data_IF_764928358912
#
_entry.id   IF_764928358912
#
_cell.length_a   1.000
_cell.length_b   1.000
_cell.length_c   1.000
_cell.angle_alpha   90.00
_cell.angle_beta   90.00
_cell.angle_gamma   90.00
#
_symmetry.space_group_name_H-M   'P 1'
#
loop_
_entity.id
_entity.type
_entity.pdbx_description
1 polymer ?
#
# COMPACT_ATOMS: atom_id res chain seq x y z
N UNK A 1 10.55 4.01 -18.31
CA UNK A 1 9.81 2.82 -17.93
C UNK A 1 10.80 3.86 -16.46
N UNK A 2 9.97 4.21 -15.51
CA UNK A 2 10.37 5.29 -13.80
C UNK A 2 10.52 4.06 -12.98
N UNK A 3 11.38 3.40 -12.89
CA UNK A 3 11.61 2.30 -11.55
C UNK A 3 11.24 2.73 -10.50
N UNK A 4 10.04 2.72 -10.44
CA UNK A 4 9.12 3.34 -8.96
C UNK A 4 10.14 3.19 -7.50
N UNK A 5 9.77 3.74 -6.76
CA UNK A 5 11.33 3.94 -5.57
C UNK A 5 10.57 2.75 -4.88
N UNK A 6 9.56 2.74 -4.83
CA UNK A 6 8.86 1.28 -4.13
C UNK A 6 8.94 0.27 -4.55
N UNK A 7 9.21 0.24 -5.79
CA UNK A 7 9.75 -1.37 -6.74
C UNK A 7 11.12 -1.86 -6.35
N UNK A 8 11.94 -0.73 -6.54
CA UNK A 8 13.58 -1.01 -5.83
C UNK A 8 13.41 -1.00 -4.58
N UNK A 9 12.65 -0.46 -3.81
CA UNK A 9 12.29 -1.05 -2.17
C UNK A 9 11.55 -1.76 -1.87
N UNK A 10 11.29 -3.57 -2.84
CA UNK A 10 10.69 -3.94 -2.75
C UNK A 10 9.19 -4.75 -2.10
N UNK A 11 8.74 -2.82 -2.55
CA UNK A 11 7.50 -3.25 -2.68
C UNK A 11 6.49 -3.19 -3.61
N UNK A 12 6.37 -4.67 -4.07
CA UNK A 12 5.89 -4.97 -5.30
C UNK A 12 4.41 -5.92 -5.07
N UNK A 13 3.79 -6.08 -3.94
CA UNK A 13 2.31 -6.64 -3.89
C UNK A 13 1.47 -5.01 -3.52
N UNK A 14 0.72 -5.19 -5.22
CA UNK A 14 -0.38 -4.34 -5.26
C UNK A 14 -1.59 -4.92 -4.56
N UNK A 15 -2.25 -3.44 -3.57
CA UNK A 15 -3.52 -3.79 -3.01
C UNK A 15 -4.37 -2.33 -3.35
N UNK A 16 -5.56 -2.49 -3.34
CA UNK A 16 -6.78 -1.46 -3.16
C UNK A 16 -6.76 -1.43 -1.94
N UNK A 17 -6.71 -0.34 -1.44
CA UNK A 17 -6.76 -0.25 -0.05
C UNK A 17 -8.07 1.12 0.34
N UNK A 18 -9.52 0.43 0.90
CA UNK A 18 -10.46 1.20 1.02
C UNK A 18 -11.02 1.59 2.63
N UNK A 19 -11.09 2.42 2.79
CA UNK A 19 -11.82 3.06 3.75
C UNK A 19 -13.15 3.75 3.87
N UNK A 20 -14.14 4.10 5.00
CA UNK A 20 -15.06 4.92 5.17
C UNK A 20 -14.63 6.43 4.49
N UNK A 21 -13.70 6.69 4.39
CA UNK A 21 -12.79 8.20 3.59
C UNK A 21 -12.26 8.66 3.10
N UNK A 22 -12.07 7.35 2.15
CA UNK A 22 -10.42 7.03 1.11
C UNK A 22 -10.66 5.93 0.79
N UNK A 23 -10.26 5.92 -0.03
CA UNK A 23 -9.52 4.52 -1.25
C UNK A 23 -8.55 5.12 -2.13
N UNK A 24 -7.60 4.29 -1.66
CA UNK A 24 -6.24 4.25 -2.34
C UNK A 24 -5.51 3.00 -3.23
N UNK A 25 -4.52 3.01 -4.49
CA UNK A 25 -4.37 1.69 -5.10
C UNK A 25 -3.41 1.98 -3.96
N UNK A 26 -2.16 0.76 -3.36
CA UNK A 26 -0.84 0.94 -2.69
C UNK A 26 -0.31 -0.11 -3.12
N UNK A 27 1.19 -0.15 -3.17
CA UNK A 27 1.92 -1.24 -2.95
C UNK A 27 2.75 -1.78 -1.54
N UNK A 28 2.48 -2.70 -1.23
CA UNK A 28 3.20 -3.23 -0.19
C UNK A 28 4.25 -4.35 -0.32
N UNK A 29 5.28 -4.67 0.74
CA UNK A 29 5.80 -5.93 0.89
C UNK A 29 5.28 -7.37 0.41
N UNK A 30 5.82 -8.06 -0.24
CA UNK A 30 5.27 -9.49 -0.22
C UNK A 30 5.04 -10.02 0.99
N UNK A 31 3.84 -9.97 1.54
CA UNK A 31 3.59 -11.10 2.92
C UNK A 31 3.60 -10.33 3.93
N UNK A 32 3.65 -8.71 3.94
CA UNK A 32 3.23 -7.91 4.79
C UNK A 32 1.97 -8.18 5.50
N UNK A 33 2.37 -7.57 6.81
CA UNK A 33 0.94 -8.25 7.93
C UNK A 33 0.01 -6.67 7.71
N UNK A 34 -1.52 -7.12 7.18
CA UNK A 34 -2.17 -6.12 7.06
C UNK A 34 -3.04 -5.85 8.04
N UNK A 35 -3.29 -6.54 9.06
CA UNK A 35 -3.85 -6.34 10.10
C UNK A 35 -3.10 -5.33 11.14
N UNK A 36 -1.79 -5.38 11.22
CA UNK A 36 -1.02 -4.11 11.87
C UNK A 36 -1.08 -2.73 11.57
N UNK A 37 -0.18 -2.01 11.89
CA UNK A 37 0.55 -0.81 11.82
C UNK A 37 1.74 -1.13 10.40
N UNK A 38 1.28 -0.57 9.21
CA UNK A 38 2.29 -1.00 8.23
C UNK A 38 2.88 0.05 7.04
N UNK A 39 3.95 0.17 6.09
CA UNK A 39 4.21 1.15 5.51
C UNK A 39 3.63 0.75 4.27
N UNK A 40 3.51 1.61 3.26
CA UNK A 40 2.66 1.39 1.64
C UNK A 40 3.47 2.34 1.29
N UNK A 41 3.21 1.89 -0.33
CA UNK A 41 3.42 3.01 -0.85
C UNK A 41 2.37 3.43 -2.02
N UNK A 42 2.16 5.25 -1.57
CA UNK A 42 0.49 5.37 -2.44
C UNK A 42 1.02 5.75 -3.90
N UNK A 43 0.52 4.90 -4.45
CA UNK A 43 0.96 4.59 -5.94
C UNK A 43 -0.19 6.27 -7.03
N UNK A 44 -0.89 7.02 -6.11
CA UNK A 44 -1.52 8.52 -6.78
C UNK A 44 -1.01 9.25 -6.08
N UNK A 45 -0.03 9.62 -5.06
CA UNK A 45 0.42 10.84 -5.05
C UNK A 45 2.42 10.27 -4.68
N UNK A 46 2.96 8.95 -5.14
CA UNK A 46 3.91 9.24 -4.72
C UNK A 46 4.52 8.82 -3.91
N UNK A 47 4.34 8.50 -2.92
CA UNK A 47 4.91 9.01 -1.82
C UNK A 47 4.79 7.53 -0.48
N UNK A 48 5.27 7.15 0.44
CA UNK A 48 5.40 6.39 1.29
C UNK A 48 4.44 6.66 2.82
N UNK A 49 3.26 6.21 2.62
CA UNK A 49 2.54 6.17 3.63
C UNK A 49 2.43 5.04 4.58
N UNK A 50 1.46 5.31 6.23
CA UNK A 50 1.70 4.62 7.09
C UNK A 50 0.16 4.44 7.18
N UNK A 51 -0.16 3.28 6.84
CA UNK A 51 -1.64 2.36 6.91
C UNK A 51 -1.76 1.46 8.75
N UNK A 52 -2.99 2.23 9.12
CA UNK A 52 -3.31 0.97 10.06
C UNK A 52 -4.09 0.03 9.68
N UNK A 53 -3.92 -1.03 9.40
CA UNK A 53 -4.55 -1.97 8.38
C UNK A 53 -5.46 -2.17 8.92
N UNK A 54 -6.16 -2.73 10.49
CA UNK A 54 -7.60 -2.42 11.22
C UNK A 54 -8.53 -1.52 10.77
N UNK A 55 -7.82 -0.51 10.43
CA UNK A 55 -9.10 0.93 9.82
C UNK A 55 -9.43 0.34 8.18
N UNK A 56 -8.88 -0.27 7.50
CA UNK A 56 -8.86 -0.55 5.96
C UNK A 56 -9.53 -1.84 5.49
N UNK A 57 -10.10 -1.78 4.37
CA UNK A 57 -9.97 -3.28 3.69
C UNK A 57 -9.10 -3.07 2.40
N UNK A 58 -8.40 -4.08 2.13
CA UNK A 58 -7.49 -4.75 1.03
C UNK A 58 -7.90 -5.52 0.00
N UNK A 59 -8.34 -5.44 -1.00
CA UNK A 59 -8.40 -6.29 -2.13
C UNK A 59 -7.19 -6.06 -3.20
N UNK A 60 -6.95 -7.62 -3.43
CA UNK A 60 -5.94 -7.66 -4.27
C UNK A 60 -6.39 -7.24 -6.24
N UNK A 61 -5.60 -6.33 -6.73
CA UNK A 61 -6.01 -5.62 -7.84
C UNK A 61 -5.00 -6.81 -9.28
#
# INVERSE_FOLDING_TARGET
>A
MADNVAVLAGFTEELFADCAEASMPILVQPGTDLDGSFKAWDMDNQEFVRINGWYWSFEPT
#
